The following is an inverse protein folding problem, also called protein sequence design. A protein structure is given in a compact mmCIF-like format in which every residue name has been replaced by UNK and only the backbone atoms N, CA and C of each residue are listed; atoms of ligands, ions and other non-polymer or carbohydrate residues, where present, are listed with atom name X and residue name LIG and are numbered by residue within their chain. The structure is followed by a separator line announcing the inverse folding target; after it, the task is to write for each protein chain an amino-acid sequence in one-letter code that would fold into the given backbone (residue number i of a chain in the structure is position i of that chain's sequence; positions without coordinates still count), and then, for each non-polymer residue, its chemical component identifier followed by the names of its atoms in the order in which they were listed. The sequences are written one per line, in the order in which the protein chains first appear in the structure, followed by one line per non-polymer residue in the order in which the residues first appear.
data_IF_413736315979
#
_entry.id   IF_413736315979
#
_cell.length_a   1.000
_cell.length_b   1.000
_cell.length_c   1.000
_cell.angle_alpha   90.00
_cell.angle_beta   90.00
_cell.angle_gamma   90.00
#
_symmetry.space_group_name_H-M   'P 1'
#
loop_
_entity.id
_entity.type
_entity.pdbx_description
1 polymer ?
#
# COMPACT_ATOMS: atom_id res chain seq x y z
N UNK A 1 18.41 26.25 14.80
CA UNK A 1 19.34 25.62 15.84
C UNK A 1 18.20 24.05 15.56
N UNK A 2 19.46 23.09 15.72
CA UNK A 2 18.96 21.75 15.22
C UNK A 2 18.47 21.05 16.39
N UNK A 3 17.26 20.06 16.79
CA UNK A 3 16.53 19.51 17.47
C UNK A 3 17.11 17.82 17.91
N UNK A 4 17.47 17.66 18.56
CA UNK A 4 17.68 16.95 18.34
C UNK A 4 16.55 15.79 18.62
N UNK A 5 17.41 14.52 18.05
CA UNK A 5 16.17 13.22 17.43
C UNK A 5 15.85 12.21 18.62
N UNK A 6 14.88 12.34 19.26
CA UNK A 6 14.82 11.09 19.96
C UNK A 6 14.73 9.48 19.66
N UNK A 7 15.72 8.96 20.09
CA UNK A 7 15.52 7.24 19.81
C UNK A 7 14.36 6.69 20.30
N UNK A 8 13.53 5.60 20.05
CA UNK A 8 12.76 4.74 20.88
C UNK A 8 13.33 3.43 20.33
N UNK A 9 13.21 2.51 21.26
CA UNK A 9 13.32 1.15 21.57
C UNK A 9 12.10 0.61 21.38
N UNK A 10 11.97 -0.42 20.70
CA UNK A 10 11.37 -1.25 20.12
C UNK A 10 11.33 -2.71 21.02
N UNK A 11 10.82 -3.05 22.06
CA UNK A 11 10.71 -4.15 22.60
C UNK A 11 9.71 -5.38 21.88
N UNK A 12 10.45 -6.41 21.72
CA UNK A 12 9.63 -7.41 20.89
C UNK A 12 8.43 -7.84 21.94
N UNK A 13 7.22 -8.19 22.02
CA UNK A 13 6.25 -8.20 22.81
C UNK A 13 5.82 -9.88 21.85
N UNK A 14 6.13 -10.88 21.95
CA UNK A 14 5.62 -12.12 21.68
C UNK A 14 4.34 -12.38 22.42
N UNK A 15 3.03 -12.86 21.65
CA UNK A 15 1.37 -12.58 22.01
C UNK A 15 1.02 -14.09 21.67
N UNK A 16 1.79 -15.13 22.38
CA UNK A 16 0.99 -16.34 22.30
C UNK A 16 -0.49 -16.61 23.02
N UNK A 17 -1.15 -17.37 22.49
CA UNK A 17 -2.84 -16.90 23.13
C UNK A 17 -3.80 -18.21 22.51
N UNK A 18 -3.88 -19.43 22.99
CA UNK A 18 -5.21 -20.38 22.75
C UNK A 18 -5.93 -20.00 23.69
N UNK A 19 -7.08 -19.67 22.90
CA UNK A 19 -8.51 -19.73 23.66
C UNK A 19 -9.37 -20.63 22.92
N UNK A 20 -9.87 -21.98 23.22
CA UNK A 20 -11.05 -21.97 22.72
C UNK A 20 -12.19 -21.47 23.10
N UNK A 21 -13.36 -21.02 22.57
CA UNK A 21 -14.77 -20.36 22.76
C UNK A 21 -15.50 -19.69 21.68
N UNK A 22 -16.52 -20.31 20.99
CA UNK A 22 -17.45 -20.04 19.90
C UNK A 22 -17.81 -18.93 19.71
N UNK A 23 -17.76 -18.03 18.69
CA UNK A 23 -18.63 -17.30 18.66
C UNK A 23 -18.84 -17.05 16.94
N UNK A 24 -20.19 -17.40 16.65
CA UNK A 24 -20.48 -17.71 15.48
C UNK A 24 -21.24 -15.83 14.69
N UNK A 25 -19.95 -15.17 14.46
CA UNK A 25 -20.17 -14.00 13.80
C UNK A 25 -19.09 -12.83 13.30
N UNK A 26 -17.89 -13.32 13.51
CA UNK A 26 -16.72 -12.76 12.91
C UNK A 26 -16.28 -13.61 11.97
N UNK A 27 -16.55 -13.44 10.64
CA UNK A 27 -15.63 -13.98 9.54
C UNK A 27 -14.66 -13.48 9.69
N UNK A 28 -13.47 -13.96 9.17
CA UNK A 28 -12.21 -14.18 9.42
C UNK A 28 -11.86 -13.13 9.09
N UNK A 29 -11.24 -12.22 10.15
CA UNK A 29 -10.76 -11.09 10.02
C UNK A 29 -9.52 -10.11 9.22
N UNK A 30 -9.32 -11.33 8.12
CA UNK A 30 -8.43 -11.61 7.14
C UNK A 30 -8.71 -11.09 5.80
N UNK A 31 -8.51 -9.79 5.72
CA UNK A 31 -9.46 -9.18 4.34
C UNK A 31 -8.30 -9.91 3.09
N UNK A 32 -9.20 -10.65 2.22
CA UNK A 32 -8.43 -11.24 1.50
C UNK A 32 -7.21 -10.51 0.29
N UNK A 33 -6.81 -11.30 0.49
CA UNK A 33 -5.92 -10.95 -0.70
C UNK A 33 -6.30 -10.70 -2.32
N UNK A 34 -5.75 -9.59 -2.83
CA UNK A 34 -6.06 -9.22 -4.78
C UNK A 34 -5.07 -10.10 -5.18
N UNK A 35 -6.04 -9.95 -6.38
CA UNK A 35 -4.91 -10.75 -7.49
C UNK A 35 -3.82 -10.57 -7.97
N UNK A 36 -2.93 -11.10 -8.08
CA UNK A 36 -1.58 -10.89 -9.29
C UNK A 36 -1.72 -11.24 -10.04
N UNK A 37 -0.96 -10.49 -11.20
CA UNK A 37 -1.04 -10.72 -12.95
C UNK A 37 0.79 -10.51 -13.34
N UNK A 38 0.73 -11.76 -14.25
CA UNK A 38 2.00 -11.91 -14.23
C UNK A 38 2.50 -12.26 -15.87
N UNK A 39 1.74 -10.89 -16.65
CA UNK A 39 1.92 -10.67 -18.12
C UNK A 39 3.30 -11.44 -18.98
N UNK A 40 3.55 -11.55 -19.85
CA UNK A 40 4.19 -11.80 -20.78
C UNK A 40 4.74 -10.75 -21.17
N UNK A 41 6.20 -10.64 -22.28
CA UNK A 41 6.75 -9.50 -22.34
C UNK A 41 5.59 -8.95 -23.75
N UNK A 42 4.78 -9.82 -24.43
CA UNK A 42 4.03 -8.93 -25.39
C UNK A 42 2.92 -8.37 -24.89
N UNK A 43 2.34 -9.08 -24.08
CA UNK A 43 0.93 -7.94 -23.17
C UNK A 43 1.63 -7.19 -22.40
N UNK A 44 2.71 -7.07 -21.90
CA UNK A 44 3.38 -5.96 -21.37
C UNK A 44 3.85 -4.39 -21.87
N UNK A 45 3.69 -5.09 -23.12
CA UNK A 45 4.39 -4.08 -24.38
C UNK A 45 3.26 -2.67 -24.18
N UNK A 46 1.93 -3.06 -24.44
CA UNK A 46 0.78 -2.15 -24.33
C UNK A 46 -0.16 -2.83 -22.65
N UNK A 47 0.11 -1.74 -21.82
CA UNK A 47 -0.70 -2.16 -20.37
C UNK A 47 -2.08 -1.90 -20.52
N UNK A 48 -2.02 -0.84 -21.57
CA UNK A 48 -3.52 -0.62 -21.30
C UNK A 48 -4.65 -1.51 -21.97
N UNK A 49 -4.08 -2.48 -23.40
CA UNK A 49 -5.01 -3.73 -23.89
C UNK A 49 -4.79 -4.46 -22.34
N UNK A 50 -3.85 -4.54 -21.41
CA UNK A 50 -3.85 -5.89 -20.85
C UNK A 50 -3.98 -5.57 -19.23
N UNK A 51 -4.77 -4.02 -18.86
CA UNK A 51 -5.39 -3.67 -18.31
C UNK A 51 -7.19 -4.41 -18.61
N UNK A 52 -7.48 -4.19 -19.81
CA UNK A 52 -8.58 -4.47 -20.17
C UNK A 52 -8.87 -6.08 -20.28
N UNK A 53 -7.97 -6.71 -20.46
CA UNK A 53 -8.19 -7.76 -20.56
C UNK A 53 -8.21 -8.26 -18.98
N UNK A 54 -7.77 -7.93 -18.48
CA UNK A 54 -7.33 -8.65 -16.63
C UNK A 54 -8.97 -8.18 -15.92
N UNK A 55 -9.21 -7.04 -16.27
CA UNK A 55 -9.97 -5.89 -15.75
C UNK A 55 -11.72 -6.90 -15.48
N UNK A 56 -12.05 -8.29 -15.84
CA UNK A 56 -13.07 -8.65 -15.49
C UNK A 56 -13.08 -9.45 -14.26
N UNK A 57 -11.58 -10.05 -13.71
CA UNK A 57 -11.03 -10.81 -13.29
C UNK A 57 -10.82 -9.94 -11.45
N UNK A 58 -10.09 -8.65 -12.00
CA UNK A 58 -9.51 -7.91 -11.50
C UNK A 58 -10.70 -6.82 -10.81
N UNK A 59 -11.84 -6.26 -11.45
CA UNK A 59 -12.55 -5.37 -10.80
C UNK A 59 -13.70 -5.85 -9.39
N UNK A 60 -13.97 -6.91 -9.26
CA UNK A 60 -14.50 -7.04 -8.08
C UNK A 60 -13.66 -6.90 -6.63
N UNK A 61 -12.78 -7.13 -6.69
CA UNK A 61 -11.88 -6.90 -5.60
C UNK A 61 -11.46 -5.23 -5.55
N UNK A 62 -11.75 -4.45 -6.28
CA UNK A 62 -11.26 -3.01 -6.58
C UNK A 62 -9.79 -2.65 -6.94
N UNK A 63 -8.73 -3.53 -6.34
CA UNK A 63 -7.33 -3.65 -6.31
C UNK A 63 -7.09 -5.02 -7.27
N UNK A 64 -5.65 -4.65 -8.24
CA UNK A 64 -4.98 -6.05 -8.33
C UNK A 64 -3.57 -5.64 -8.76
N UNK A 65 -2.65 -6.29 -8.34
CA UNK A 65 -0.87 -6.00 -8.34
C UNK A 65 -0.81 -6.73 -9.69
N UNK A 66 -0.12 -6.36 -10.70
CA UNK A 66 1.08 -6.13 -12.11
C UNK A 66 2.48 -6.67 -11.29
N UNK A 67 2.94 -7.58 -11.78
CA UNK A 67 4.48 -8.17 -11.57
C UNK A 67 4.83 -8.28 -12.73
N UNK A 68 5.68 -7.43 -12.94
CA UNK A 68 6.25 -6.83 -14.62
C UNK A 68 6.94 -8.14 -14.84
N UNK A 69 7.45 -8.49 -16.09
CA UNK A 69 8.40 -9.56 -16.72
C UNK A 69 9.79 -9.35 -16.47
N UNK A 70 10.52 -10.49 -15.87
CA UNK A 70 12.22 -10.44 -15.16
C UNK A 70 13.15 -9.53 -16.52
N UNK A 71 13.06 -9.32 -17.65
CA UNK A 71 13.34 -8.70 -18.65
C UNK A 71 13.39 -7.22 -18.50
N UNK A 72 12.12 -6.77 -17.90
CA UNK A 72 11.79 -5.08 -17.49
C UNK A 72 12.35 -4.87 -15.78
N UNK A 73 13.52 -3.88 -16.49
CA UNK A 73 14.23 -3.21 -15.41
C UNK A 73 15.29 -1.63 -15.58
N UNK A 74 14.04 -0.81 -15.36
CA UNK A 74 14.01 0.38 -15.35
C UNK A 74 15.32 1.17 -14.57
N UNK A 75 16.10 1.57 -15.21
CA UNK A 75 16.84 2.30 -14.36
C UNK A 75 16.30 3.05 -13.21
N UNK A 76 16.75 3.51 -11.81
CA UNK A 76 16.19 4.44 -11.32
C UNK A 76 16.62 5.67 -11.47
N UNK A 77 16.53 6.86 -12.26
CA UNK A 77 16.31 8.14 -12.52
C UNK A 77 16.74 8.89 -11.59
N UNK A 78 16.21 8.56 -9.89
CA UNK A 78 16.81 9.86 -9.29
C UNK A 78 17.93 9.78 -8.45
N UNK A 79 19.16 10.83 -8.67
CA UNK A 79 20.12 10.91 -7.58
C UNK A 79 19.78 11.15 -6.20
N UNK A 80 19.95 9.85 -5.52
CA UNK A 80 19.81 10.39 -3.65
C UNK A 80 20.21 11.09 -2.92
N UNK A 81 21.64 11.49 -3.33
CA UNK A 81 22.95 12.61 -2.64
C UNK A 81 22.41 14.02 -2.89
N UNK A 82 21.15 14.23 -4.09
CA UNK A 82 21.22 15.70 -4.48
C UNK A 82 19.46 15.77 -4.35
N UNK A 83 18.81 14.68 -3.88
CA UNK A 83 17.52 14.74 -3.72
C UNK A 83 16.85 14.94 -2.50
N UNK A 84 16.28 16.11 -2.27
CA UNK A 84 15.76 16.14 -0.56
C UNK A 84 14.04 17.50 -1.08
N UNK A 85 13.75 17.02 0.05
CA UNK A 85 12.03 16.91 0.09
C UNK A 85 11.37 17.24 1.80
N UNK A 86 10.83 18.23 1.58
CA UNK A 86 10.22 18.02 2.72
C UNK A 86 9.06 16.96 3.33
N UNK A 87 8.89 16.55 4.27
CA UNK A 87 7.90 15.55 5.07
C UNK A 87 6.98 16.24 5.73
N UNK A 88 6.16 15.36 5.95
CA UNK A 88 4.98 15.79 6.67
C UNK A 88 5.04 14.71 7.34
N UNK A 89 4.26 15.02 9.31
CA UNK A 89 4.33 14.43 10.23
C UNK A 89 3.20 13.65 9.68
N UNK A 90 2.74 12.80 10.35
CA UNK A 90 1.54 11.69 10.46
C UNK A 90 1.57 11.32 11.63
N UNK A 91 0.49 11.94 12.57
CA UNK A 91 0.33 12.01 13.90
C UNK A 91 -0.95 10.24 13.68
N UNK A 92 -0.43 8.86 13.65
CA UNK A 92 -1.42 7.82 13.88
C UNK A 92 -2.41 8.13 14.51
N UNK A 93 -2.48 8.13 15.65
CA UNK A 93 -4.05 8.44 16.82
C UNK A 93 -4.76 9.19 16.00
N UNK A 94 -4.32 10.02 15.22
CA UNK A 94 -5.59 11.52 14.62
C UNK A 94 -5.46 10.82 13.12
N UNK A 95 -5.15 10.26 12.43
CA UNK A 95 -5.41 9.66 10.98
C UNK A 95 -6.62 9.50 10.27
N UNK A 96 -7.20 8.93 11.86
CA UNK A 96 -8.84 8.66 11.27
C UNK A 96 -9.20 9.66 11.24
N UNK A 97 -9.88 10.99 11.83
CA UNK A 97 -9.99 12.15 11.64
C UNK A 97 -9.72 13.35 10.86
N UNK A 98 -8.88 12.28 9.51
CA UNK A 98 -8.45 13.45 8.30
C UNK A 98 -9.60 13.52 7.43
N UNK A 99 -10.05 15.11 7.42
CA UNK A 99 -11.27 15.52 6.11
C UNK A 99 -10.35 14.80 4.97
N UNK A 100 -10.91 14.51 3.70
CA UNK A 100 -10.51 13.89 2.61
C UNK A 100 -9.62 15.11 1.98
N UNK A 101 -8.61 14.43 1.39
CA UNK A 101 -7.76 15.40 0.75
C UNK A 101 -8.08 16.60 -0.45
N UNK A 102 -9.85 15.84 -0.78
CA UNK A 102 -10.19 16.99 -1.73
C UNK A 102 -11.86 16.93 -1.41
N UNK A 103 -11.60 17.77 -0.02
CA UNK A 103 -13.01 18.84 0.66
C UNK A 103 -12.95 19.59 0.28
N UNK A 104 -14.08 20.39 -0.98
CA UNK A 104 -13.87 21.49 -1.66
C UNK A 104 -14.05 22.36 -0.08
N UNK A 105 -15.10 22.39 0.91
CA UNK A 105 -15.44 23.16 1.94
C UNK A 105 -14.50 23.75 2.84
N UNK A 106 -12.77 23.39 2.74
CA UNK A 106 -11.71 23.81 2.79
C UNK A 106 -10.70 24.72 2.66
N UNK A 107 -11.21 25.07 1.31
CA UNK A 107 -10.88 26.27 0.21
C UNK A 107 -10.98 28.13 1.00
N UNK A 108 -11.86 27.88 1.70
CA UNK A 108 -12.19 29.42 2.35
C UNK A 108 -11.49 29.41 3.98
#
# INVERSE_FOLDING_TARGET
MMGRGMTRKVEKGVLGGNSSGGLNGFGSLTVPAGPVFYPTEEEFKDPLEYIYKIRPEAEPYGICKIVPPKSWKPPFALDMDLFTFPTKLQAIHQLQARSAPCDPRLLD
#
